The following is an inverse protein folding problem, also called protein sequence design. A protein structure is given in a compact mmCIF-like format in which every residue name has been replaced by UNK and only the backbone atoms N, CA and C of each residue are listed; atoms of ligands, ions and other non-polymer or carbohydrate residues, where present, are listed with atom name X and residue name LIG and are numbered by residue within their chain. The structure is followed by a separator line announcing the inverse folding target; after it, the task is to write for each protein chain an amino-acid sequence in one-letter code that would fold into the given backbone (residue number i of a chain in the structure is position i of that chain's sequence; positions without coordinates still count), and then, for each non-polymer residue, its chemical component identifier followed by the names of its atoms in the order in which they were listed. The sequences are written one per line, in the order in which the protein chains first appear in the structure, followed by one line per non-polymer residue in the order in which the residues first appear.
data_IF_784195756461
#
_entry.id   IF_784195756461
#
_cell.length_a   1.000
_cell.length_b   1.000
_cell.length_c   1.000
_cell.angle_alpha   90.00
_cell.angle_beta   90.00
_cell.angle_gamma   90.00
#
_symmetry.space_group_name_H-M   'P 1'
#
loop_
_entity.id
_entity.type
_entity.pdbx_description
1 polymer ?
#
# COMPACT_ATOMS: atom_id res chain seq x y z
N UNK A 1 44.08 -7.68 63.81
CA UNK A 1 43.21 -8.28 63.45
C UNK A 1 42.30 -7.25 62.72
N UNK A 2 43.08 -6.78 61.56
CA UNK A 2 42.79 -5.56 60.86
C UNK A 2 41.99 -5.95 59.48
N UNK A 3 40.58 -5.71 59.69
CA UNK A 3 39.55 -6.42 57.96
C UNK A 3 39.81 -4.55 57.35
N UNK A 4 40.54 -4.98 56.13
CA UNK A 4 40.57 -4.45 55.01
C UNK A 4 39.18 -4.82 54.47
N UNK A 5 38.39 -3.45 53.97
CA UNK A 5 36.71 -3.16 53.16
C UNK A 5 37.58 -2.55 52.29
N UNK A 6 37.33 -3.14 50.76
CA UNK A 6 37.73 -3.00 49.58
C UNK A 6 36.50 -2.21 48.90
N UNK A 7 36.13 -1.21 48.80
CA UNK A 7 34.97 -0.49 48.17
C UNK A 7 35.38 -0.25 46.82
N UNK A 8 34.69 -1.36 46.36
CA UNK A 8 34.86 -1.27 44.81
C UNK A 8 33.37 -0.42 44.32
N UNK A 9 34.38 0.61 43.77
CA UNK A 9 33.88 1.89 42.97
C UNK A 9 32.85 0.82 41.70
N UNK A 10 31.68 0.88 41.31
CA UNK A 10 31.09 0.47 40.20
C UNK A 10 31.25 2.02 39.61
N UNK A 11 31.80 2.58 38.28
CA UNK A 11 32.07 3.60 37.54
C UNK A 11 30.30 2.99 36.64
N UNK A 12 29.12 3.41 36.86
CA UNK A 12 27.98 3.04 36.15
C UNK A 12 28.57 4.37 34.62
N UNK A 13 29.05 4.05 33.49
CA UNK A 13 28.99 4.98 32.15
C UNK A 13 27.85 4.63 31.66
N UNK A 14 26.93 5.69 32.00
CA UNK A 14 25.64 5.68 31.06
C UNK A 14 26.18 6.58 30.24
N UNK A 15 26.26 5.02 28.92
CA UNK A 15 26.24 5.96 27.28
C UNK A 15 24.74 6.04 27.60
N UNK A 16 24.51 7.27 27.11
CA UNK A 16 23.56 7.87 26.74
C UNK A 16 23.93 8.02 24.72
N UNK A 17 23.18 6.53 24.60
CA UNK A 17 23.51 6.23 23.37
C UNK A 17 22.08 7.36 22.41
N UNK A 18 22.87 8.66 22.26
CA UNK A 18 21.79 9.64 21.60
C UNK A 18 21.03 8.70 20.32
N UNK A 19 20.01 7.83 20.15
CA UNK A 19 19.24 7.55 19.38
C UNK A 19 19.54 9.23 18.27
N UNK A 20 20.12 9.04 17.53
CA UNK A 20 20.07 10.17 16.59
C UNK A 20 18.41 10.36 15.62
N UNK A 21 17.94 11.01 15.74
CA UNK A 21 16.42 11.45 15.91
C UNK A 21 15.85 11.79 14.86
N UNK A 22 15.19 10.76 14.01
CA UNK A 22 14.42 10.94 12.83
C UNK A 22 13.90 12.26 11.88
N UNK A 23 14.08 12.57 10.91
CA UNK A 23 13.72 14.47 10.52
C UNK A 23 12.18 13.79 10.39
N UNK A 24 11.97 15.01 11.39
CA UNK A 24 10.28 15.03 11.51
C UNK A 24 9.38 15.38 9.80
N UNK A 25 7.98 14.64 10.21
CA UNK A 25 7.58 14.36 8.85
C UNK A 25 6.99 15.88 8.68
N UNK A 26 6.72 16.66 7.87
CA UNK A 26 6.08 17.72 7.26
C UNK A 26 4.94 17.43 6.19
N UNK A 27 4.24 18.39 6.55
CA UNK A 27 2.96 17.56 5.76
C UNK A 27 2.38 19.29 4.95
N UNK A 28 1.91 19.70 3.83
CA UNK A 28 1.42 20.88 3.05
C UNK A 28 0.00 21.63 4.21
N UNK A 29 -0.83 20.46 4.36
CA UNK A 29 -2.34 20.73 5.17
C UNK A 29 -2.31 20.26 5.93
N UNK A 30 -1.15 20.15 7.87
CA UNK A 30 -1.54 19.33 8.65
C UNK A 30 -3.05 18.93 9.03
N UNK A 31 -3.65 20.27 8.65
CA UNK A 31 -4.80 20.07 9.21
C UNK A 31 -6.26 19.58 8.28
N UNK A 32 -6.02 19.26 7.05
CA UNK A 32 -6.61 18.26 6.21
C UNK A 32 -6.37 17.07 6.22
N UNK A 33 -4.69 16.65 6.51
CA UNK A 33 -4.13 15.47 6.10
C UNK A 33 -2.60 15.65 6.78
N UNK A 34 -2.55 14.50 7.64
CA UNK A 34 -1.60 14.26 8.38
C UNK A 34 -1.29 12.57 8.74
N UNK A 35 -0.13 12.65 9.34
CA UNK A 35 0.66 10.86 10.34
C UNK A 35 1.25 11.11 11.14
N UNK A 36 1.06 9.98 11.99
CA UNK A 36 2.35 10.09 12.61
C UNK A 36 2.73 8.56 12.95
N UNK A 37 3.86 8.16 13.69
CA UNK A 37 3.68 6.65 14.38
C UNK A 37 2.74 5.84 14.78
N UNK A 38 1.64 6.26 14.58
CA UNK A 38 0.27 5.86 14.77
C UNK A 38 -0.76 5.62 13.11
N UNK A 39 -1.08 6.63 13.36
CA UNK A 39 -2.05 6.51 11.83
C UNK A 39 -2.15 8.06 11.66
N UNK A 40 -2.87 7.89 10.07
CA UNK A 40 -3.28 8.64 9.54
C UNK A 40 -4.33 10.02 10.82
N UNK A 41 -4.03 10.97 10.09
CA UNK A 41 -5.53 11.90 10.41
C UNK A 41 -5.93 12.60 9.57
N UNK A 42 -7.10 12.59 9.52
CA UNK A 42 -7.56 13.53 8.35
C UNK A 42 -9.01 14.53 9.02
N UNK A 43 -8.41 16.01 8.55
CA UNK A 43 -9.96 16.32 9.38
C UNK A 43 -9.76 16.65 10.89
N UNK A 44 -8.57 16.34 11.66
CA UNK A 44 -8.38 15.82 13.29
C UNK A 44 -8.70 14.93 13.39
N UNK A 45 -9.64 13.74 12.58
CA UNK A 45 -9.65 12.56 13.20
C UNK A 45 -8.94 11.57 12.66
N UNK A 46 -8.73 10.93 14.04
CA UNK A 46 -7.89 9.34 13.49
C UNK A 46 -8.24 8.36 12.37
N UNK A 47 -7.49 7.96 11.66
CA UNK A 47 -8.72 6.53 10.86
C UNK A 47 -7.61 5.80 10.55
N UNK A 48 -8.87 4.28 10.92
CA UNK A 48 -7.93 3.48 10.53
C UNK A 48 -8.39 3.28 8.78
N UNK A 49 -7.49 3.38 8.10
CA UNK A 49 -7.19 3.14 6.45
C UNK A 49 -8.09 1.49 6.10
N UNK A 50 -9.02 0.93 5.49
CA UNK A 50 -9.44 -0.34 5.18
C UNK A 50 -9.69 0.46 3.29
N UNK A 51 -8.81 -0.06 2.79
CA UNK A 51 -8.94 -0.08 1.32
C UNK A 51 -9.07 -1.23 0.47
N UNK A 52 -9.47 -0.98 -0.62
CA UNK A 52 -9.90 -2.47 -1.53
C UNK A 52 -9.46 -1.72 -2.88
N UNK A 53 -8.34 -2.81 -3.43
CA UNK A 53 -7.72 -2.91 -4.91
C UNK A 53 -8.64 -2.91 -5.86
N UNK A 54 -9.32 -2.08 -6.64
CA UNK A 54 -10.22 -2.25 -7.51
C UNK A 54 -9.81 -1.16 -9.34
N UNK A 55 -9.08 -1.91 -9.81
CA UNK A 55 -8.34 -1.27 -11.17
C UNK A 55 -9.46 -0.99 -12.44
N UNK A 56 -9.88 0.97 -12.29
CA UNK A 56 -10.37 0.85 -13.40
C UNK A 56 -10.69 0.45 -14.85
N UNK A 57 -9.12 0.35 -15.29
CA UNK A 57 -8.85 -0.10 -16.27
C UNK A 57 -8.93 -1.86 -16.98
N UNK A 58 -9.65 -2.77 -15.99
CA UNK A 58 -9.93 -3.99 -15.55
C UNK A 58 -11.05 -4.45 -15.69
N UNK A 59 -11.90 -3.30 -16.07
CA UNK A 59 -13.69 -3.38 -15.73
C UNK A 59 -14.24 -2.33 -16.83
N UNK A 60 -15.27 -2.42 -17.53
CA UNK A 60 -16.14 -1.58 -18.34
C UNK A 60 -16.70 -0.09 -17.46
N UNK A 61 -17.00 0.49 -18.07
CA UNK A 61 -17.30 1.51 -16.76
C UNK A 61 -18.41 1.66 -16.16
N UNK A 62 -19.70 0.80 -16.70
CA UNK A 62 -20.83 1.05 -16.52
C UNK A 62 -20.90 -0.08 -15.41
N UNK A 63 -20.16 -1.19 -14.98
CA UNK A 63 -20.09 -2.14 -13.73
C UNK A 63 -19.31 -1.11 -13.01
N UNK A 64 -18.97 -0.32 -12.97
CA UNK A 64 -18.00 0.61 -11.99
C UNK A 64 -18.68 0.78 -10.33
N UNK A 65 -19.88 1.11 -10.49
CA UNK A 65 -21.13 1.53 -9.93
C UNK A 65 -21.82 0.51 -9.52
N UNK A 66 -21.67 -0.84 -9.69
CA UNK A 66 -22.05 -1.47 -8.67
C UNK A 66 -20.75 -2.50 -8.17
N UNK A 67 -19.67 -2.34 -8.62
CA UNK A 67 -18.54 -2.61 -7.88
C UNK A 67 -18.06 -1.72 -6.26
N UNK A 68 -18.15 -0.66 -6.60
CA UNK A 68 -17.86 0.19 -5.55
C UNK A 68 -19.05 0.81 -4.71
N UNK A 69 -20.33 -0.13 -5.33
CA UNK A 69 -21.60 -0.41 -4.39
C UNK A 69 -21.31 -1.53 -3.09
N UNK A 70 -20.46 -2.58 -3.80
CA UNK A 70 -20.12 -3.70 -2.91
C UNK A 70 -19.11 -3.68 -2.07
N UNK A 71 -17.69 -2.72 -2.71
CA UNK A 71 -16.95 -2.33 -1.39
C UNK A 71 -17.31 -1.47 -0.95
N UNK A 72 -18.22 -0.63 -0.69
CA UNK A 72 -19.07 0.04 0.19
C UNK A 72 -19.54 -0.74 1.74
N UNK A 73 -20.59 -1.71 1.12
CA UNK A 73 -21.58 -2.47 1.56
C UNK A 73 -20.58 -3.30 2.47
N UNK A 74 -19.24 -3.96 1.76
CA UNK A 74 -17.93 -4.52 2.96
C UNK A 74 -17.56 -3.91 3.64
N UNK A 75 -17.66 -2.26 3.88
CA UNK A 75 -17.51 -1.69 4.48
C UNK A 75 -15.96 -0.75 4.93
N UNK A 76 -15.33 -0.59 3.50
CA UNK A 76 -14.32 0.27 3.35
C UNK A 76 -14.76 1.65 3.21
N UNK A 77 -13.85 2.19 3.57
CA UNK A 77 -13.76 3.72 3.63
C UNK A 77 -12.25 4.40 2.43
N UNK A 78 -12.21 3.43 2.05
CA UNK A 78 -10.89 3.75 0.83
C UNK A 78 -11.34 2.57 0.05
N UNK A 79 -10.72 3.02 -1.51
CA UNK A 79 -10.03 2.14 -2.26
C UNK A 79 -8.70 2.80 -3.14
N UNK A 80 -8.26 1.53 -3.92
CA UNK A 80 -6.99 1.43 -4.53
C UNK A 80 -7.07 1.43 -5.51
N UNK A 81 -6.08 2.71 -6.70
CA UNK A 81 -5.57 1.82 -7.77
C UNK A 81 -4.57 1.90 -8.59
N UNK A 82 -3.93 1.33 -9.40
CA UNK A 82 -2.78 1.80 -10.40
C UNK A 82 -3.30 2.74 -11.01
N UNK A 83 -2.43 3.14 -11.85
CA UNK A 83 -2.95 3.90 -13.17
C UNK A 83 -1.36 3.87 -14.06
N UNK A 84 -2.09 3.29 -14.78
CA UNK A 84 -1.42 2.52 -16.37
C UNK A 84 -0.56 3.64 -16.96
N UNK A 85 0.44 3.85 -17.47
CA UNK A 85 1.21 5.24 -18.26
C UNK A 85 0.52 4.37 -19.86
N UNK A 86 1.03 2.76 -20.05
CA UNK A 86 0.28 2.86 -21.37
C UNK A 86 -1.18 3.14 -21.28
N UNK A 87 -2.01 2.94 -20.59
CA UNK A 87 -3.56 2.86 -20.85
C UNK A 87 -3.90 4.54 -21.08
N UNK A 88 -3.02 5.30 -20.61
CA UNK A 88 -3.49 6.52 -20.65
C UNK A 88 -2.51 7.64 -22.03
N UNK A 89 -1.23 6.76 -22.61
CA UNK A 89 -0.64 7.31 -23.63
C UNK A 89 -0.45 6.18 -24.44
N UNK A 90 -0.99 5.49 -25.55
CA UNK A 90 -0.94 4.50 -26.02
C UNK A 90 0.15 4.84 -26.94
N UNK A 91 -0.08 5.83 -27.78
CA UNK A 91 0.58 6.91 -29.48
C UNK A 91 2.17 7.86 -28.59
N UNK A 92 3.35 6.92 -28.83
CA UNK A 92 4.41 7.71 -28.76
C UNK A 92 4.17 9.49 -29.21
N UNK A 93 4.39 10.80 -28.39
CA UNK A 93 4.36 11.99 -28.45
C UNK A 93 5.27 12.47 -29.18
N UNK A 94 5.14 13.71 -29.84
CA UNK A 94 6.10 14.13 -30.39
C UNK A 94 7.20 14.50 -30.00
N UNK A 95 7.37 15.28 -28.80
CA UNK A 95 8.64 15.16 -27.93
C UNK A 95 7.85 15.52 -26.52
N UNK A 96 8.76 15.45 -25.74
CA UNK A 96 8.47 15.46 -23.91
C UNK A 96 7.68 16.33 -23.38
N UNK A 97 7.30 17.06 -24.09
CA UNK A 97 6.45 18.18 -23.61
C UNK A 97 5.18 18.49 -24.54
N UNK A 98 4.61 17.74 -25.23
CA UNK A 98 3.60 17.06 -25.67
C UNK A 98 2.63 16.21 -25.08
N UNK A 99 1.60 16.10 -24.39
CA UNK A 99 0.95 15.91 -23.52
C UNK A 99 -0.34 15.76 -24.71
N UNK A 100 -0.49 15.72 -25.84
CA UNK A 100 -1.70 15.44 -26.57
C UNK A 100 -2.41 14.48 -26.57
N UNK A 101 -1.78 13.51 -26.75
CA UNK A 101 -1.52 12.32 -26.54
C UNK A 101 -2.17 11.47 -25.30
N UNK A 102 -2.27 12.01 -24.32
CA UNK A 102 -2.88 11.64 -22.74
C UNK A 102 -4.22 11.83 -22.52
N UNK A 103 -4.74 10.63 -22.57
CA UNK A 103 -6.40 10.40 -21.82
C UNK A 103 -6.25 10.32 -20.86
N UNK A 104 -7.00 10.99 -19.99
CA UNK A 104 -7.73 10.84 -18.83
C UNK A 104 -9.16 10.55 -18.08
N UNK A 105 -9.58 10.76 -19.12
CA UNK A 105 -10.95 10.25 -19.06
C UNK A 105 -11.93 9.38 -18.11
N UNK A 106 -11.15 8.00 -18.58
CA UNK A 106 -11.67 6.89 -17.67
C UNK A 106 -11.22 7.36 -15.58
N UNK A 107 -9.80 8.04 -15.75
CA UNK A 107 -9.84 7.72 -14.65
C UNK A 107 -10.19 8.95 -13.54
N UNK A 108 -10.23 9.93 -14.16
CA UNK A 108 -11.69 11.56 -13.88
C UNK A 108 -13.06 10.67 -13.26
N UNK A 109 -13.84 10.42 -14.05
CA UNK A 109 -14.94 9.56 -14.15
C UNK A 109 -14.70 8.50 -13.18
N UNK A 110 -13.84 7.71 -12.61
CA UNK A 110 -13.71 6.73 -11.41
C UNK A 110 -13.10 7.26 -10.25
N UNK A 111 -12.18 8.46 -10.34
CA UNK A 111 -11.68 9.05 -8.68
C UNK A 111 -13.20 10.02 -8.12
N UNK A 112 -14.10 10.70 -9.47
CA UNK A 112 -14.93 11.58 -9.21
C UNK A 112 -16.37 10.68 -9.01
N UNK A 113 -16.41 9.40 -9.00
CA UNK A 113 -17.20 8.51 -9.03
C UNK A 113 -17.32 7.97 -7.46
N UNK A 114 -15.84 7.67 -6.92
CA UNK A 114 -15.69 7.19 -6.09
C UNK A 114 -16.13 8.01 -4.91
N UNK A 115 -14.90 9.18 -5.23
CA UNK A 115 -15.11 10.81 -3.87
C UNK A 115 -17.03 11.05 -3.96
N UNK A 116 -17.67 11.26 -4.98
CA UNK A 116 -18.75 12.38 -4.88
C UNK A 116 -20.13 10.82 -4.69
N UNK A 117 -20.19 10.24 -5.80
CA UNK A 117 -21.48 8.86 -5.05
C UNK A 117 -20.69 8.25 -4.09
N UNK A 118 -19.66 7.55 -4.02
CA UNK A 118 -19.87 6.48 -3.04
C UNK A 118 -18.81 6.83 -1.39
N UNK A 119 -18.34 8.28 -1.61
CA UNK A 119 -17.64 8.73 0.03
C UNK A 119 -16.75 7.95 0.26
N UNK A 120 -15.91 7.49 -0.61
CA UNK A 120 -14.50 7.07 -0.72
C UNK A 120 -13.38 7.32 -0.56
N UNK A 121 -12.45 7.81 0.39
CA UNK A 121 -10.90 8.21 -0.09
C UNK A 121 -10.24 7.31 -1.14
N UNK A 122 -9.16 7.88 -1.79
CA UNK A 122 -8.31 7.10 -2.96
C UNK A 122 -7.04 7.09 -2.60
N UNK A 123 -6.72 6.07 -3.22
CA UNK A 123 -4.70 5.74 -3.11
C UNK A 123 -4.44 5.96 -4.62
N UNK A 124 -3.80 6.50 -4.77
CA UNK A 124 -3.19 6.15 -6.98
C UNK A 124 -1.77 6.04 -7.02
N UNK A 125 -1.31 4.88 -7.44
CA UNK A 125 -0.33 4.15 -8.04
C UNK A 125 0.50 4.39 -9.50
N UNK A 126 0.46 5.60 -9.61
CA UNK A 126 1.12 5.67 -11.21
C UNK A 126 2.44 5.31 -11.56
N UNK A 127 2.63 4.47 -11.06
CA UNK A 127 4.26 3.88 -11.13
C UNK A 127 5.62 4.81 -11.43
N UNK A 128 6.28 4.81 -12.33
CA UNK A 128 5.80 4.63 -13.86
C UNK A 128 6.16 2.77 -13.98
N UNK A 129 6.87 2.00 -13.13
CA UNK A 129 6.67 0.68 -12.87
C UNK A 129 5.03 0.22 -12.00
N UNK A 130 4.28 -0.39 -12.75
CA UNK A 130 3.23 -0.96 -11.60
C UNK A 130 3.10 -2.20 -11.38
N UNK A 131 3.58 -2.92 -12.19
CA UNK A 131 3.87 -4.66 -12.37
C UNK A 131 2.08 -5.21 -12.43
N UNK A 132 1.02 -5.34 -11.40
CA UNK A 132 0.45 -5.30 -11.52
C UNK A 132 -0.09 -6.58 -12.42
N UNK A 133 0.61 -7.55 -13.02
CA UNK A 133 0.58 -8.47 -14.11
C UNK A 133 0.15 -8.07 -15.26
N UNK A 134 0.05 -6.82 -15.50
CA UNK A 134 -0.03 -5.76 -16.75
C UNK A 134 0.59 -5.71 -17.89
N UNK A 135 0.54 -5.41 -19.10
CA UNK A 135 1.44 -5.20 -20.08
C UNK A 135 2.60 -4.50 -20.04
N UNK A 136 4.22 -5.42 -20.38
CA UNK A 136 4.81 -3.83 -20.14
C UNK A 136 4.77 -3.16 -18.76
N UNK A 137 4.29 -3.63 -17.61
CA UNK A 137 4.59 -3.29 -16.37
C UNK A 137 3.98 -1.83 -16.19
N UNK A 138 3.35 -1.44 -16.96
CA UNK A 138 2.22 0.33 -16.97
C UNK A 138 3.57 0.96 -18.26
N UNK A 139 4.19 0.66 -18.43
CA UNK A 139 5.59 1.51 -19.56
C UNK A 139 4.75 1.33 -21.08
N UNK A 140 4.60 2.18 -21.74
CA UNK A 140 4.18 2.31 -23.23
C UNK A 140 5.49 1.98 -23.95
N UNK A 141 4.77 0.74 -24.53
CA UNK A 141 5.59 0.35 -25.60
C UNK A 141 7.05 0.83 -26.02
N UNK A 142 6.39 2.35 -27.07
CA UNK A 142 7.11 3.58 -27.54
C UNK A 142 8.49 3.68 -26.61
N UNK A 143 7.96 3.66 -25.33
CA UNK A 143 9.44 4.10 -24.51
C UNK A 143 10.76 3.29 -24.34
N UNK A 144 10.61 2.28 -24.52
CA UNK A 144 11.69 1.42 -25.28
C UNK A 144 12.53 1.76 -26.46
N UNK A 145 11.85 2.69 -27.22
CA UNK A 145 12.50 3.22 -28.48
C UNK A 145 13.72 4.29 -27.82
N UNK A 146 13.65 4.56 -26.79
CA UNK A 146 14.64 5.81 -26.00
C UNK A 146 15.79 4.63 -25.41
N UNK A 147 15.94 3.57 -25.26
CA UNK A 147 17.06 2.65 -24.56
C UNK A 147 17.87 3.02 -25.52
N UNK A 148 18.78 3.07 -25.14
CA UNK A 148 20.35 3.17 -25.44
C UNK A 148 20.97 1.84 -26.42
N UNK A 149 21.47 1.16 -27.25
CA UNK A 149 21.66 -0.06 -27.71
C UNK A 149 22.52 -1.20 -26.86
N UNK A 150 23.23 -0.31 -25.85
CA UNK A 150 24.24 -1.05 -25.04
C UNK A 150 23.03 -1.38 -23.75
N UNK A 151 22.32 -1.19 -23.70
CA UNK A 151 21.58 -1.36 -22.31
C UNK A 151 20.43 -2.85 -23.03
N UNK A 152 20.37 -3.52 -21.87
CA UNK A 152 18.88 -4.29 -21.75
C UNK A 152 17.96 -3.52 -21.05
N UNK A 153 16.73 -3.36 -22.01
CA UNK A 153 15.59 -2.34 -21.97
C UNK A 153 14.56 -2.87 -20.15
N UNK A 154 14.84 -3.75 -20.22
CA UNK A 154 14.44 -4.40 -18.90
C UNK A 154 15.27 -3.83 -17.52
N UNK A 155 16.47 -3.65 -17.63
CA UNK A 155 17.58 -2.46 -16.85
C UNK A 155 17.37 -1.44 -16.83
N UNK A 156 17.17 -0.89 -17.95
CA UNK A 156 17.05 0.25 -18.30
C UNK A 156 15.85 0.92 -17.88
N UNK A 157 15.17 0.73 -18.10
CA UNK A 157 13.36 1.00 -17.32
C UNK A 157 13.76 0.87 -16.09
N UNK A 158 13.14 1.54 -14.92
CA UNK A 158 13.27 2.00 -13.63
C UNK A 158 14.69 2.41 -12.90
N UNK A 159 15.23 3.01 -14.06
CA UNK A 159 17.13 3.38 -13.77
C UNK A 159 17.06 4.64 -13.68
N UNK A 160 18.08 5.36 -12.75
CA UNK A 160 18.52 6.75 -13.32
C UNK A 160 18.79 7.20 -14.20
N UNK A 161 19.29 6.44 -15.12
CA UNK A 161 19.48 6.81 -16.71
C UNK A 161 18.62 7.95 -17.15
N UNK A 162 19.32 9.58 -17.81
CA UNK A 162 18.86 10.43 -17.95
C UNK A 162 17.65 10.29 -18.71
N UNK A 163 17.88 9.59 -20.18
CA UNK A 163 16.65 9.36 -20.78
C UNK A 163 15.44 8.70 -20.59
N UNK A 164 15.60 7.88 -19.86
CA UNK A 164 14.82 6.82 -18.94
C UNK A 164 13.83 8.13 -17.59
N UNK A 165 14.71 9.04 -16.63
CA UNK A 165 14.27 9.88 -16.14
C UNK A 165 12.78 10.96 -16.53
N UNK A 166 13.76 11.62 -17.84
CA UNK A 166 12.90 12.22 -18.68
C UNK A 166 11.72 11.99 -19.04
N UNK A 167 11.39 10.59 -19.55
CA UNK A 167 10.33 10.38 -19.85
C UNK A 167 9.25 10.06 -18.68
N UNK A 168 10.37 9.38 -17.66
CA UNK A 168 9.49 9.40 -16.15
C UNK A 168 8.86 10.76 -15.78
N UNK A 169 9.67 11.60 -15.80
CA UNK A 169 9.22 13.07 -15.43
C UNK A 169 7.54 13.92 -16.93
N UNK A 170 7.96 13.22 -18.49
CA UNK A 170 7.03 13.46 -18.80
C UNK A 170 5.62 12.91 -18.27
N UNK A 171 5.80 11.61 -17.98
CA UNK A 171 4.85 10.69 -17.67
C UNK A 171 3.61 11.48 -16.22
N UNK A 172 4.90 12.21 -15.25
CA UNK A 172 4.53 13.07 -13.99
C UNK A 172 3.68 14.17 -14.19
N UNK A 173 4.46 14.80 -15.33
CA UNK A 173 4.35 16.10 -15.61
C UNK A 173 2.49 15.63 -16.18
N UNK A 174 2.60 15.06 -16.80
CA UNK A 174 1.16 14.68 -18.08
C UNK A 174 0.16 14.40 -16.25
N UNK A 175 0.02 13.39 -15.43
CA UNK A 175 -0.87 12.33 -14.83
C UNK A 175 -1.09 13.20 -13.35
N UNK A 176 0.32 13.89 -12.86
CA UNK A 176 0.02 14.56 -11.52
C UNK A 176 -0.89 16.02 -11.28
N UNK A 177 -1.26 17.28 -12.56
CA UNK A 177 -2.59 17.39 -12.52
C UNK A 177 -3.67 17.07 -11.99
N UNK A 178 -3.97 15.88 -12.56
CA UNK A 178 -5.07 15.41 -12.95
C UNK A 178 -5.80 14.78 -11.15
N UNK A 179 -4.75 14.21 -10.25
CA UNK A 179 -4.30 14.01 -8.88
C UNK A 179 -4.60 15.36 -8.36
N UNK A 180 -3.77 16.36 -8.42
CA UNK A 180 -3.71 17.54 -7.91
C UNK A 180 -5.45 18.44 -7.90
N UNK A 181 -6.13 17.97 -8.91
CA UNK A 181 -7.59 18.84 -9.03
C UNK A 181 -8.65 17.79 -8.06
N UNK A 182 -7.79 16.20 -8.06
CA UNK A 182 -8.59 14.98 -7.12
C UNK A 182 -8.41 15.09 -5.65
N UNK A 183 -7.18 15.40 -5.15
CA UNK A 183 -6.84 15.37 -4.12
C UNK A 183 -7.09 16.00 -2.59
N UNK A 184 -7.48 15.44 -1.57
CA UNK A 184 -7.92 15.99 -0.69
C UNK A 184 -7.82 17.05 -0.21
N UNK A 185 -6.67 17.28 -0.42
CA UNK A 185 -6.47 19.23 0.56
C UNK A 185 -7.16 20.23 -0.44
N UNK A 186 -7.34 19.64 -1.80
CA UNK A 186 -8.23 20.49 -2.91
C UNK A 186 -9.96 20.14 -2.67
N UNK A 187 -9.96 19.46 -1.91
CA UNK A 187 -11.69 19.37 -1.26
C UNK A 187 -11.87 20.43 -0.38
N UNK A 188 -13.46 20.45 -0.76
CA UNK A 188 -14.03 20.99 0.88
C UNK A 188 -14.26 20.09 1.85
N UNK A 189 -14.12 20.62 3.23
CA UNK A 189 -14.13 19.72 4.81
C UNK A 189 -15.61 18.96 4.41
N UNK A 190 -15.40 17.59 4.54
CA UNK A 190 -16.43 16.76 4.91
C UNK A 190 -16.34 15.97 3.57
N UNK A 191 -15.53 16.43 2.17
CA UNK A 191 -15.71 15.64 0.87
C UNK A 191 -14.52 14.87 0.77
N UNK A 192 -14.47 13.93 -0.37
CA UNK A 192 -13.42 12.77 -0.10
C UNK A 192 -12.64 13.28 -1.30
N UNK A 193 -11.20 12.47 -1.12
CA UNK A 193 -10.13 13.07 -2.58
C UNK A 193 -9.18 11.81 -2.48
N UNK A 194 -8.26 11.93 -3.22
CA UNK A 194 -6.78 11.50 -3.06
C UNK A 194 -5.95 11.72 -1.73
N UNK A 195 -5.66 10.51 -1.05
CA UNK A 195 -5.02 10.62 0.28
C UNK A 195 -3.63 10.79 0.73
N UNK A 196 -3.33 9.74 -0.83
CA UNK A 196 -1.39 9.55 -0.74
C UNK A 196 -1.45 9.17 -2.32
N UNK A 197 -0.30 9.59 -2.62
CA UNK A 197 -0.02 8.82 -4.08
C UNK A 197 1.60 7.76 -4.03
N UNK A 198 1.33 7.06 -4.75
CA UNK A 198 2.61 6.35 -5.01
C UNK A 198 3.97 6.65 -5.89
N UNK A 199 4.96 6.25 -5.11
CA UNK A 199 6.53 6.44 -5.71
C UNK A 199 6.89 4.69 -6.33
N UNK A 200 7.25 4.67 -7.55
CA UNK A 200 7.99 3.64 -7.98
C UNK A 200 6.77 2.37 -7.57
N UNK A 201 7.17 0.88 -7.64
CA UNK A 201 6.49 -0.20 -7.10
C UNK A 201 7.59 -1.39 -6.95
N UNK A 202 7.37 -1.56 -5.77
CA UNK A 202 8.15 -2.89 -5.21
C UNK A 202 10.03 -2.72 -5.67
N UNK A 203 10.04 -1.86 -4.80
CA UNK A 203 11.61 -1.44 -5.75
C UNK A 203 12.78 -2.10 -5.58
N UNK A 204 12.73 -3.02 -4.22
CA UNK A 204 13.35 -3.87 -3.42
C UNK A 204 13.88 -5.01 -4.75
N UNK A 205 13.05 -4.87 -5.57
CA UNK A 205 12.97 -6.41 -6.52
C UNK A 205 13.91 -5.61 -7.98
N UNK A 206 14.07 -4.38 -7.73
CA UNK A 206 15.03 -3.77 -9.03
C UNK A 206 16.68 -3.74 -8.88
N UNK A 207 17.19 -4.31 -8.84
CA UNK A 207 18.87 -4.49 -9.25
C UNK A 207 19.58 -3.21 -8.99
N UNK A 208 19.41 -2.31 -7.86
CA UNK A 208 19.87 -0.72 -8.61
C UNK A 208 20.66 -0.94 -6.91
N UNK A 209 21.91 -0.21 -7.41
CA UNK A 209 22.46 0.37 -5.79
C UNK A 209 21.72 1.44 -4.88
N UNK A 210 21.35 1.37 -3.69
CA UNK A 210 20.86 2.40 -2.88
C UNK A 210 20.74 3.59 -3.20
N UNK A 211 21.98 4.23 -2.91
CA UNK A 211 21.91 6.14 -3.40
C UNK A 211 21.48 6.00 -4.93
N UNK A 212 21.46 5.12 -5.80
CA UNK A 212 20.73 5.36 -6.96
C UNK A 212 19.22 5.45 -6.99
N UNK A 213 18.58 4.55 -6.70
CA UNK A 213 17.85 4.43 -6.08
C UNK A 213 16.81 5.55 -5.39
N UNK A 214 17.55 5.94 -4.53
CA UNK A 214 16.99 7.41 -3.78
C UNK A 214 17.15 8.63 -4.55
N UNK A 215 18.38 8.51 -5.43
CA UNK A 215 18.36 9.28 -6.14
C UNK A 215 16.62 9.44 -7.47
N UNK A 216 16.53 8.42 -7.91
CA UNK A 216 14.94 8.41 -8.50
C UNK A 216 14.18 8.51 -8.25
N UNK A 217 14.00 8.54 -6.95
CA UNK A 217 12.58 8.93 -5.33
C UNK A 217 12.82 9.87 -5.36
N UNK A 218 13.85 10.67 -5.17
CA UNK A 218 14.11 12.59 -4.97
C UNK A 218 13.32 12.48 -6.39
N UNK A 219 13.58 12.94 -7.33
CA UNK A 219 13.27 12.85 -8.98
C UNK A 219 11.59 12.84 -8.76
N UNK A 220 11.11 11.81 -8.65
CA UNK A 220 10.00 11.43 -8.70
C UNK A 220 9.06 12.30 -7.46
N UNK A 221 9.61 12.61 -6.93
CA UNK A 221 8.76 12.94 -5.50
C UNK A 221 9.12 14.85 -5.98
N UNK A 222 10.56 15.26 -6.59
CA UNK A 222 10.03 16.33 -6.90
C UNK A 222 9.09 16.82 -8.38
N UNK A 223 8.94 15.49 -8.73
CA UNK A 223 8.10 15.66 -10.06
C UNK A 223 6.33 15.74 -9.29
N UNK A 224 6.15 14.94 -8.31
CA UNK A 224 4.87 15.10 -7.55
C UNK A 224 4.86 16.68 -7.52
N UNK A 225 5.59 16.83 -6.23
CA UNK A 225 5.38 18.31 -5.87
C UNK A 225 5.03 19.51 -6.85
N UNK A 226 6.47 19.60 -8.06
CA UNK A 226 6.35 20.33 -8.33
C UNK A 226 5.05 20.49 -9.53
N UNK A 227 4.25 19.51 -9.21
CA UNK A 227 2.95 19.51 -10.04
C UNK A 227 1.62 19.80 -9.05
N UNK A 228 2.27 19.55 -8.58
CA UNK A 228 1.13 20.53 -6.83
C UNK A 228 0.57 19.31 -6.48
N UNK A 229 1.05 18.18 -6.04
CA UNK A 229 0.71 17.01 -5.32
C UNK A 229 1.20 17.82 -3.36
N UNK A 230 0.09 18.00 -3.23
CA UNK A 230 0.04 18.21 -1.81
C UNK A 230 0.00 16.71 -0.56
N UNK A 231 -0.81 15.30 -0.79
CA UNK A 231 -0.64 14.60 0.29
C UNK A 231 0.26 13.79 0.41
N UNK A 232 0.35 13.13 1.60
CA UNK A 232 1.54 12.46 1.31
C UNK A 232 1.97 11.45 0.12
N UNK A 233 3.37 11.32 0.26
CA UNK A 233 3.77 10.13 -1.16
C UNK A 233 4.28 9.35 -0.25
N UNK A 234 4.34 7.76 -0.70
CA UNK A 234 4.21 6.77 -0.49
C UNK A 234 5.26 5.77 -1.30
N UNK A 235 6.05 4.61 -0.48
CA UNK A 235 6.22 3.50 -1.77
C UNK A 235 6.21 2.50 -0.99
N UNK A 236 6.07 1.56 -1.83
CA UNK A 236 5.86 -0.03 -0.73
C UNK A 236 6.85 -0.86 -1.25
N UNK A 237 7.39 -2.08 -0.47
CA UNK A 237 8.83 -2.66 -0.16
C UNK A 237 10.17 -2.03 -0.72
N UNK A 238 10.35 -1.08 -0.09
CA UNK A 238 11.01 -0.09 -0.30
C UNK A 238 12.53 0.27 0.67
N UNK A 239 13.09 -0.71 1.06
CA UNK A 239 13.85 -0.45 2.78
C UNK A 239 14.77 1.13 2.28
N UNK A 240 15.04 1.61 1.00
CA UNK A 240 15.55 2.95 1.55
C UNK A 240 14.81 3.94 1.68
N UNK A 241 13.36 3.88 1.83
CA UNK A 241 12.86 5.02 2.62
C UNK A 241 12.94 4.53 4.08
N UNK A 242 12.70 3.41 4.92
CA UNK A 242 12.37 2.99 5.76
C UNK A 242 13.80 3.56 6.72
N UNK A 243 13.48 4.43 7.99
CA UNK A 243 14.49 5.24 8.95
C UNK A 243 15.53 6.14 7.95
N UNK A 244 15.46 6.56 6.99
CA UNK A 244 16.15 7.21 5.80
C UNK A 244 16.64 8.73 6.70
N UNK A 245 17.51 9.29 6.54
CA UNK A 245 17.90 10.43 7.60
C UNK A 245 17.79 11.70 6.10
N UNK A 246 17.95 11.29 4.89
CA UNK A 246 18.00 11.73 3.38
C UNK A 246 16.53 13.49 3.73
N UNK A 247 16.94 14.61 3.40
CA UNK A 247 16.15 15.40 3.83
C UNK A 247 14.73 15.41 2.86
N UNK A 248 14.74 14.28 1.65
CA UNK A 248 13.43 14.30 0.75
C UNK A 248 13.11 13.00 1.40
N UNK A 249 13.87 12.11 1.02
CA UNK A 249 13.77 10.50 1.36
C UNK A 249 13.14 10.50 2.74
N UNK A 250 13.57 11.06 3.88
CA UNK A 250 12.84 11.24 4.96
C UNK A 250 11.27 11.65 4.92
N UNK A 251 10.83 12.23 4.30
CA UNK A 251 9.52 12.77 4.08
C UNK A 251 8.32 11.75 3.29
N UNK A 252 8.97 10.96 2.47
CA UNK A 252 8.27 9.44 2.09
C UNK A 252 8.14 8.35 3.36
N UNK A 253 7.03 7.76 3.14
CA UNK A 253 6.90 6.70 4.12
C UNK A 253 6.63 5.41 3.27
N UNK A 254 7.32 4.00 3.81
CA UNK A 254 7.24 2.59 2.99
C UNK A 254 6.37 1.77 3.54
N UNK A 255 5.72 1.21 2.60
CA UNK A 255 4.11 0.52 2.62
C UNK A 255 4.90 -1.36 2.94
N UNK A 256 4.24 -2.48 3.62
CA UNK A 256 4.87 -3.61 3.18
C UNK A 256 3.45 -4.11 2.26
N UNK A 257 3.99 -5.61 1.47
CA UNK A 257 3.00 -6.23 0.75
C UNK A 257 3.59 -7.18 1.11
N UNK A 258 2.03 -7.95 1.17
CA UNK A 258 2.11 -9.56 2.59
C UNK A 258 1.83 -10.35 1.65
N UNK A 259 2.47 -11.19 0.86
CA UNK A 259 1.99 -12.84 0.19
C UNK A 259 2.87 -14.34 0.83
N UNK A 260 2.12 -13.85 2.26
CA UNK A 260 2.40 -15.00 3.23
C UNK A 260 1.64 -16.53 2.98
N UNK A 261 1.22 -16.39 1.84
CA UNK A 261 -0.08 -17.88 2.14
C UNK A 261 -0.89 -18.11 3.28
N UNK A 262 -0.80 -19.23 3.72
CA UNK A 262 -1.29 -19.84 4.98
C UNK A 262 -0.73 -19.49 6.40
N UNK A 263 0.61 -18.75 5.74
CA UNK A 263 1.92 -18.90 6.55
C UNK A 263 1.31 -17.15 7.44
N UNK A 264 0.35 -16.60 7.96
CA UNK A 264 -0.99 -16.16 8.29
C UNK A 264 0.16 -15.06 9.86
N UNK A 265 0.38 -15.79 10.35
CA UNK A 265 1.28 -15.14 11.50
C UNK A 265 2.56 -14.43 11.14
N UNK A 266 2.93 -14.62 10.22
CA UNK A 266 3.97 -13.84 9.37
C UNK A 266 3.68 -12.26 9.26
N UNK A 267 2.10 -12.56 8.81
CA UNK A 267 1.90 -11.30 8.66
C UNK A 267 1.69 -9.85 10.61
N UNK A 268 1.50 -10.57 11.41
CA UNK A 268 2.00 -9.78 12.38
C UNK A 268 3.49 -9.42 12.60
N UNK A 269 4.21 -10.16 12.51
CA UNK A 269 5.90 -10.16 12.68
C UNK A 269 6.56 -9.32 11.30
N UNK A 270 5.70 -9.15 10.37
CA UNK A 270 6.37 -8.32 9.02
C UNK A 270 6.08 -6.67 9.91
N UNK A 271 4.88 -7.07 10.31
CA UNK A 271 4.38 -5.36 10.40
C UNK A 271 5.17 -4.82 11.44
N UNK A 272 5.24 -5.60 12.82
CA UNK A 272 6.06 -5.36 14.10
C UNK A 272 7.92 -5.03 13.23
N UNK A 273 8.04 -5.70 12.43
CA UNK A 273 9.52 -5.36 11.93
C UNK A 273 9.53 -4.10 11.02
N UNK A 274 8.69 -4.10 10.15
CA UNK A 274 8.25 -2.32 9.39
C UNK A 274 8.16 -1.29 10.24
N UNK A 275 7.39 -1.52 11.69
CA UNK A 275 7.17 0.00 12.85
C UNK A 275 9.43 -0.24 13.48
N UNK A 276 9.82 -0.94 13.13
CA UNK A 276 11.09 -0.65 14.18
C UNK A 276 11.81 -0.16 13.03
N UNK A 277 11.68 -0.76 11.91
CA UNK A 277 12.37 0.11 10.62
C UNK A 277 12.10 1.55 10.33
N UNK A 278 10.84 1.95 10.71
CA UNK A 278 10.60 2.91 10.37
C UNK A 278 9.42 3.53 11.75
N UNK A 279 9.76 3.89 12.80
CA UNK A 279 9.62 4.24 13.80
C UNK A 279 8.50 5.71 14.14
N UNK A 280 8.90 6.40 13.03
CA UNK A 280 8.02 8.12 12.76
C UNK A 280 6.83 7.63 11.49
N UNK A 281 6.39 6.63 11.09
CA UNK A 281 5.24 6.50 10.58
C UNK A 281 4.57 5.53 10.79
N UNK A 282 3.22 5.56 10.49
CA UNK A 282 2.18 3.98 10.54
C UNK A 282 2.76 3.16 9.65
N UNK A 283 2.36 2.03 10.20
CA UNK A 283 2.58 0.75 9.53
C UNK A 283 1.13 0.49 8.95
N UNK A 284 1.48 0.39 7.52
CA UNK A 284 0.17 -0.16 6.69
C UNK A 284 0.83 -1.18 5.46
N UNK A 285 -0.27 -1.79 5.28
CA UNK A 285 0.21 -3.20 4.52
C UNK A 285 -0.72 -2.47 3.03
N UNK A 286 0.12 -2.75 2.09
CA UNK A 286 -0.04 -2.09 0.72
C UNK A 286 -0.57 -2.74 -0.25
N UNK A 287 -0.36 -3.96 -0.38
CA UNK A 287 -1.00 -5.62 -0.72
C UNK A 287 -1.16 -6.10 0.12
N UNK A 288 -2.23 -6.56 0.78
CA UNK A 288 -2.74 -7.80 1.57
C UNK A 288 -3.14 -8.74 0.64
N UNK A 289 -2.87 -10.32 0.64
CA UNK A 289 -2.90 -10.86 -0.24
C UNK A 289 -4.03 -11.35 -0.13
N UNK A 290 -5.06 -11.17 -1.11
CA UNK A 290 -6.58 -11.31 -1.34
C UNK A 290 -6.81 -12.23 -2.30
N UNK A 291 -5.78 -13.24 -2.81
CA UNK A 291 -5.86 -14.48 -3.53
C UNK A 291 -4.59 -14.50 -4.23
N UNK A 292 -4.48 -14.75 -5.88
CA UNK A 292 -3.63 -14.89 -7.20
C UNK A 292 -3.75 -15.16 -7.83
N UNK A 293 -3.59 -14.39 -9.10
CA UNK A 293 -3.55 -14.86 -10.26
C UNK A 293 -3.47 -16.08 -11.13
N UNK A 294 -4.11 -16.21 -12.53
CA UNK A 294 -3.81 -17.30 -13.00
C UNK A 294 -3.09 -17.13 -14.13
N UNK A 295 -1.99 -18.50 -14.45
CA UNK A 295 -1.32 -18.19 -15.64
C UNK A 295 -1.69 -19.09 -16.99
N UNK A 296 -1.49 -18.94 -17.92
CA UNK A 296 -1.41 -20.05 -18.84
C UNK A 296 -0.66 -21.41 -18.33
N UNK A 297 -1.38 -22.56 -18.30
CA UNK A 297 -0.74 -23.66 -18.02
C UNK A 297 -0.21 -23.78 -16.36
N UNK A 298 -0.56 -22.76 -15.82
CA UNK A 298 -0.52 -22.95 -13.88
C UNK A 298 -1.64 -23.04 -13.76
N UNK A 299 -1.67 -22.99 -12.22
CA UNK A 299 -3.21 -22.93 -11.43
C UNK A 299 -4.08 -21.81 -12.03
N UNK A 300 -5.44 -21.68 -11.69
CA UNK A 300 -6.64 -21.05 -11.90
C UNK A 300 -6.76 -20.09 -10.23
N UNK A 301 -7.20 -19.54 -10.71
CA UNK A 301 -7.42 -18.61 -8.91
C UNK A 301 -8.40 -18.28 -8.81
N UNK A 302 -9.51 -19.37 -9.51
CA UNK A 302 -10.45 -19.83 -8.86
C UNK A 302 -10.27 -21.06 -8.06
N UNK A 303 -9.37 -21.56 -8.52
CA UNK A 303 -9.03 -23.09 -7.54
C UNK A 303 -7.82 -22.77 -6.64
N UNK A 304 -8.22 -21.05 -6.12
CA UNK A 304 -7.21 -21.20 -5.05
C UNK A 304 -7.68 -21.46 -3.80
N UNK A 305 -6.82 -21.75 -2.93
CA UNK A 305 -7.47 -22.43 -1.92
C UNK A 305 -7.35 -21.35 -0.31
N UNK A 306 -6.95 -19.98 -0.85
CA UNK A 306 -7.35 -19.03 -0.34
C UNK A 306 -8.68 -18.74 -0.24
N UNK A 307 -8.95 -18.97 0.70
CA UNK A 307 -10.69 -18.89 1.39
C UNK A 307 -10.99 -17.20 2.08
N UNK A 308 -11.78 -17.43 2.68
CA UNK A 308 -12.44 -16.68 3.47
C UNK A 308 -11.76 -16.05 5.00
N UNK A 309 -11.57 -17.26 5.56
CA UNK A 309 -10.31 -17.73 7.05
C UNK A 309 -9.22 -17.22 6.26
N UNK A 310 -8.78 -17.43 5.44
CA UNK A 310 -7.45 -16.72 4.55
C UNK A 310 -7.36 -15.23 5.45
N UNK A 311 -8.48 -14.98 4.00
CA UNK A 311 -8.54 -12.80 4.03
C UNK A 311 -8.38 -12.54 5.26
N UNK A 312 -9.31 -13.00 6.62
CA UNK A 312 -9.76 -12.57 7.81
C UNK A 312 -8.76 -12.47 8.53
N UNK A 313 -8.01 -13.76 8.57
CA UNK A 313 -6.36 -14.18 9.33
C UNK A 313 -5.56 -13.12 8.98
N UNK A 314 -5.17 -12.89 8.25
CA UNK A 314 -4.34 -12.07 7.55
C UNK A 314 -4.42 -10.64 7.73
N UNK A 315 -5.79 -10.15 7.95
CA UNK A 315 -5.78 -8.47 8.35
C UNK A 315 -5.87 -8.68 9.70
N UNK A 316 -6.75 -9.78 10.31
CA UNK A 316 -6.26 -9.53 12.02
C UNK A 316 -5.27 -9.84 12.09
N UNK A 317 -3.97 -10.74 11.72
CA UNK A 317 -2.63 -10.89 12.14
C UNK A 317 -1.74 -9.74 12.13
N UNK A 318 -2.30 -8.63 10.68
CA UNK A 318 -1.54 -7.49 10.29
C UNK A 318 -1.90 -6.74 11.46
N UNK A 319 -3.33 -6.55 11.84
CA UNK A 319 -3.96 -5.52 13.09
C UNK A 319 -3.26 -5.65 14.42
N UNK A 320 -2.84 -6.83 14.54
CA UNK A 320 -2.39 -7.45 15.78
C UNK A 320 -0.93 -6.71 15.64
N UNK A 321 -0.06 -7.36 15.02
CA UNK A 321 1.42 -6.36 14.44
C UNK A 321 1.35 -4.85 14.81
N UNK A 322 0.54 -4.14 14.76
CA UNK A 322 0.21 -2.94 14.91
C UNK A 322 -0.06 -2.00 13.72
N UNK A 323 -0.82 -2.44 12.41
CA UNK A 323 -0.92 -1.99 11.29
C UNK A 323 -2.41 -1.03 11.72
N UNK A 324 -2.50 -0.01 10.83
CA UNK A 324 -3.39 1.12 10.54
C UNK A 324 -3.90 1.46 9.20
N UNK A 325 -3.64 0.77 8.00
CA UNK A 325 -3.92 0.92 7.17
C UNK A 325 -4.33 -0.72 6.47
N UNK A 326 -4.70 -1.06 5.86
CA UNK A 326 -4.76 -2.41 4.77
C UNK A 326 -5.23 -1.95 3.60
N UNK A 327 -4.73 -2.74 2.49
CA UNK A 327 -5.07 -2.59 1.34
C UNK A 327 -5.24 -4.23 0.74
N UNK A 328 -7.05 -4.79 0.47
CA UNK A 328 -6.91 -6.22 -0.11
C UNK A 328 -6.62 -6.00 -1.44
N UNK A 329 -5.27 -6.90 -1.77
CA UNK A 329 -5.00 -6.92 -3.23
C UNK A 329 -5.36 -8.60 -3.63
N UNK A 330 -5.94 -8.79 -4.74
CA UNK A 330 -7.32 -7.86 -5.30
C UNK A 330 -8.20 -7.77 -4.22
N UNK A 331 -9.34 -6.81 -4.16
CA UNK A 331 -10.42 -7.16 -3.58
C UNK A 331 -11.53 -7.35 -4.97
N UNK A 332 -11.14 -7.29 -5.73
CA UNK A 332 -11.72 -6.64 -7.12
C UNK A 332 -10.77 -6.85 -8.34
N UNK A 333 -10.54 -7.92 -8.39
CA UNK A 333 -9.43 -7.89 -9.85
C UNK A 333 -9.83 -7.73 -11.35
N UNK A 334 -10.83 -8.08 -11.79
CA UNK A 334 -11.35 -7.83 -13.08
C UNK A 334 -11.16 -8.57 -13.97
N UNK A 335 -10.60 -8.10 -15.37
CA UNK A 335 -10.48 -8.87 -16.82
C UNK A 335 -9.52 -7.97 -17.34
N UNK A 336 -8.42 -8.65 -18.20
CA UNK A 336 -7.07 -8.81 -18.52
C UNK A 336 -8.08 -8.64 -20.48
N UNK A 337 -8.81 -7.25 -20.43
CA UNK A 337 -9.44 -7.05 -21.70
C UNK A 337 -8.19 -6.55 -23.39
N UNK A 338 -8.71 -7.10 -24.17
CA UNK A 338 -7.72 -6.97 -25.44
C UNK A 338 -6.54 -6.91 -25.36
N UNK A 339 -5.97 -8.41 -24.57
CA UNK A 339 -4.17 -8.55 -24.13
C UNK A 339 -3.47 -7.65 -23.59
N UNK A 340 -4.19 -6.86 -22.40
CA UNK A 340 -3.35 -6.00 -21.87
C UNK A 340 -2.80 -6.92 -20.66
N UNK A 341 -2.86 -8.03 -20.16
CA UNK A 341 -2.26 -9.38 -19.45
C UNK A 341 -0.77 -9.07 -19.80
N UNK A 342 -0.15 -9.08 -18.65
CA UNK A 342 1.24 -9.47 -18.82
C UNK A 342 1.44 -10.79 -19.18
N UNK A 343 2.78 -11.27 -19.89
CA UNK A 343 3.19 -12.36 -20.30
C UNK A 343 2.92 -13.78 -19.65
N UNK A 344 1.81 -14.52 -19.85
CA UNK A 344 1.40 -15.95 -19.33
C UNK A 344 0.21 -15.07 -18.54
N UNK A 345 -0.12 -14.49 -18.48
CA UNK A 345 -1.52 -14.10 -17.94
C UNK A 345 -2.95 -14.23 -18.84
N UNK A 346 -3.67 -15.23 -18.06
CA UNK A 346 -4.80 -15.54 -18.23
C UNK A 346 -5.88 -14.84 -18.68
N UNK A 347 -6.57 -14.21 -19.15
CA UNK A 347 -7.60 -13.14 -20.03
C UNK A 347 -8.60 -12.65 -18.48
N UNK A 348 -8.61 -14.22 -17.71
CA UNK A 348 -9.73 -13.41 -16.16
C UNK A 348 -8.24 -13.01 -15.05
N UNK A 349 -8.60 -11.93 -14.83
CA UNK A 349 -8.37 -11.31 -13.57
C UNK A 349 -9.01 -11.68 -11.72
N UNK A 350 -9.90 -12.61 -11.86
CA UNK A 350 -10.83 -12.65 -10.60
C UNK A 350 -9.31 -12.98 -9.69
N UNK A 351 -8.75 -13.03 -9.73
CA UNK A 351 -7.32 -13.34 -8.49
C UNK A 351 -8.23 -13.91 -7.03
N UNK A 352 -9.25 -14.74 -7.59
CA UNK A 352 -9.99 -15.64 -6.26
C UNK A 352 -10.35 -14.28 -4.90
N UNK A 353 -10.53 -13.11 -5.55
CA UNK A 353 -10.64 -11.92 -4.88
C UNK A 353 -12.04 -11.97 -4.35
N UNK A 354 -12.39 -11.37 -3.21
CA UNK A 354 -13.38 -11.48 -2.38
C UNK A 354 -14.74 -11.25 -3.31
N UNK A 355 -14.81 -10.47 -3.78
CA UNK A 355 -15.28 -9.51 -5.08
C UNK A 355 -15.33 -10.66 -6.46
N UNK A 356 -15.78 -11.10 -7.07
CA UNK A 356 -15.84 -11.97 -8.11
C UNK A 356 -15.69 -11.24 -9.51
N UNK A 357 -15.06 -11.54 -10.24
CA UNK A 357 -15.06 -11.01 -11.42
C UNK A 357 -16.07 -10.62 -12.60
N UNK A 358 -17.15 -11.94 -12.08
CA UNK A 358 -18.60 -11.67 -12.65
C UNK A 358 -19.25 -10.62 -11.66
N UNK A 359 -18.76 -9.97 -10.62
CA UNK A 359 -19.18 -9.05 -9.59
C UNK A 359 -19.93 -10.11 -8.34
N UNK A 360 -19.63 -11.60 -8.62
CA UNK A 360 -20.49 -12.27 -7.23
C UNK A 360 -19.68 -12.03 -6.07
N UNK A 361 -20.78 -12.43 -5.07
CA UNK A 361 -20.18 -12.09 -3.99
C UNK A 361 -20.70 -14.12 -3.37
N UNK A 362 -19.69 -14.07 -2.15
CA UNK A 362 -19.22 -15.21 -1.81
C UNK A 362 -19.31 -15.48 -0.49
N UNK A 363 -18.43 -16.50 0.36
CA UNK A 363 -17.97 -16.53 1.63
C UNK A 363 -16.98 -15.65 1.79
N UNK A 364 -16.08 -15.73 1.02
CA UNK A 364 -14.92 -14.76 1.28
C UNK A 364 -15.04 -13.56 1.30
N UNK A 365 -16.20 -13.00 0.54
CA UNK A 365 -16.86 -11.49 0.66
C UNK A 365 -17.58 -11.31 2.10
N UNK A 366 -18.19 -12.19 2.72
CA UNK A 366 -18.72 -12.12 4.00
C UNK A 366 -17.91 -12.02 4.79
N UNK A 367 -17.03 -13.30 4.85
CA UNK A 367 -15.20 -12.77 5.55
C UNK A 367 -14.96 -11.71 5.79
N UNK A 368 -14.18 -10.64 4.46
CA UNK A 368 -14.00 -9.24 4.55
C UNK A 368 -14.75 -8.50 4.64
N UNK A 369 -16.08 -8.57 4.50
CA UNK A 369 -17.65 -7.76 5.17
C UNK A 369 -17.03 -7.56 6.84
N UNK A 370 -17.08 -9.01 7.39
CA UNK A 370 -16.73 -8.67 9.10
C UNK A 370 -15.41 -7.96 9.43
N UNK A 371 -14.66 -7.88 8.55
CA UNK A 371 -13.24 -7.08 8.69
C UNK A 371 -13.94 -5.79 8.75
N UNK A 372 -14.43 -5.40 8.00
CA UNK A 372 -14.96 -4.01 7.28
C UNK A 372 -15.89 -3.62 8.71
N UNK A 373 -17.08 -4.22 9.00
CA UNK A 373 -17.80 -4.06 10.31
C UNK A 373 -16.80 -3.87 11.42
N UNK A 374 -16.09 -4.39 12.22
CA UNK A 374 -15.31 -4.24 12.97
C UNK A 374 -14.20 -3.06 12.86
N UNK A 375 -14.03 -2.50 11.41
CA UNK A 375 -12.91 -1.75 11.76
C UNK A 375 -14.36 -0.17 11.57
N UNK A 376 -15.18 -0.30 11.26
CA UNK A 376 -16.34 0.77 10.75
C UNK A 376 -16.61 1.12 12.67
N UNK A 377 -16.61 -0.01 13.28
CA UNK A 377 -16.95 -0.28 14.92
C UNK A 377 -15.83 0.48 15.86
N UNK A 378 -14.48 -0.12 15.36
CA UNK A 378 -13.49 0.33 16.52
C UNK A 378 -12.47 1.04 15.76
N UNK A 379 -12.43 1.12 14.37
CA UNK A 379 -11.02 1.94 13.76
C UNK A 379 -10.37 2.87 14.41
N UNK A 380 -11.34 3.99 14.89
CA UNK A 380 -10.47 5.12 15.55
C UNK A 380 -10.05 4.58 17.00
N UNK A 381 -10.15 3.92 17.43
CA UNK A 381 -9.95 3.40 18.87
C UNK A 381 -8.28 2.62 18.46
N UNK A 382 -8.53 1.75 17.99
CA UNK A 382 -7.26 0.94 17.14
C UNK A 382 -6.60 0.96 16.87
N UNK A 383 -6.84 2.52 15.85
CA UNK A 383 -4.91 3.18 14.82
C UNK A 383 -4.66 3.75 16.39
N UNK A 384 -5.27 4.06 17.25
CA UNK A 384 -4.56 4.90 18.26
C UNK A 384 -3.81 3.77 19.47
N UNK A 385 -4.27 2.36 19.09
CA UNK A 385 -3.67 1.46 20.25
C UNK A 385 -2.41 1.51 19.67
N UNK A 386 -1.70 0.72 21.12
CA UNK A 386 -0.49 0.24 20.98
C UNK A 386 -0.22 -0.88 21.47
N UNK A 387 0.73 -1.94 20.91
CA UNK A 387 1.00 -3.02 20.90
C UNK A 387 1.45 -3.35 22.44
N UNK A 388 1.26 -4.20 23.49
CA UNK A 388 1.32 -4.40 25.07
C UNK A 388 2.20 -6.25 24.18
N UNK A 389 3.27 -6.17 25.74
CA UNK A 389 4.35 -7.83 25.69
C UNK A 389 2.64 -8.68 26.45
N UNK A 390 2.46 -9.98 26.17
CA UNK A 390 1.53 -10.34 26.44
C UNK A 390 2.04 -11.95 26.78
N UNK A 391 2.20 -12.42 27.59
CA UNK A 391 2.90 -14.37 28.27
C UNK A 391 1.87 -14.84 28.47
N UNK A 392 1.89 -15.93 27.32
CA UNK A 392 1.37 -16.84 27.39
C UNK A 392 1.38 -18.24 28.51
N UNK A 393 0.19 -18.90 29.03
CA UNK A 393 0.81 -20.22 29.85
C UNK A 393 1.45 -20.99 28.95
N UNK A 394 2.01 -22.06 29.03
CA UNK A 394 2.98 -22.90 28.28
C UNK A 394 1.72 -23.89 27.28
N UNK A 395 0.60 -24.03 27.15
CA UNK A 395 -0.42 -24.95 26.66
C UNK A 395 -1.24 -24.06 25.34
N UNK A 396 -0.48 -23.20 24.82
CA UNK A 396 -1.06 -22.78 23.71
C UNK A 396 0.40 -22.27 22.49
N UNK A 397 0.69 -23.53 22.33
CA UNK A 397 2.18 -23.28 21.23
C UNK A 397 1.78 -23.61 19.72
N UNK A 398 0.58 -23.61 19.48
CA UNK A 398 -0.37 -23.60 18.58
C UNK A 398 -1.57 -21.85 17.94
N UNK A 399 -1.63 -21.20 18.87
CA UNK A 399 -1.86 -19.88 18.97
C UNK A 399 -0.85 -18.88 18.68
N UNK A 400 -1.16 -17.69 17.61
CA UNK A 400 -0.54 -16.80 17.58
C UNK A 400 -1.66 -16.05 18.23
N UNK A 401 -0.99 -14.96 19.21
CA UNK A 401 -1.86 -14.06 20.20
C UNK A 401 -1.03 -12.80 19.91
N UNK A 402 -1.76 -11.65 19.94
CA UNK A 402 -1.21 -10.24 19.74
C UNK A 402 -2.65 -9.54 20.71
N UNK A 403 -1.83 -8.41 20.97
CA UNK A 403 -2.68 -7.57 22.26
C UNK A 403 -2.24 -6.15 22.29
N UNK A 404 -3.51 -5.07 21.76
CA UNK A 404 -3.69 -3.63 21.34
C UNK A 404 -3.90 -3.08 22.53
N UNK A 405 -3.66 -2.48 23.44
CA UNK A 405 -4.26 -1.41 24.60
C UNK A 405 -4.66 0.24 24.21
N UNK A 406 -5.79 0.77 24.18
CA UNK A 406 -5.64 2.06 24.25
C UNK A 406 -5.30 2.51 25.02
N UNK A 407 -5.09 3.88 25.24
CA UNK A 407 -4.64 5.12 26.45
C UNK A 407 -6.24 4.52 27.69
N UNK A 408 -6.90 4.76 27.11
CA UNK A 408 -8.29 4.17 28.00
C UNK A 408 -8.31 3.18 28.90
N UNK A 409 -7.53 2.17 28.38
CA UNK A 409 -7.39 0.74 28.85
C UNK A 409 -8.20 -0.04 28.33
N UNK A 410 -8.65 0.00 27.14
CA UNK A 410 -9.51 -0.97 26.26
C UNK A 410 -8.43 -2.18 25.48
N UNK A 411 -8.87 -3.36 25.42
CA UNK A 411 -7.77 -3.97 25.44
C UNK A 411 -8.61 -4.85 23.96
N UNK A 412 -7.52 -5.00 22.77
CA UNK A 412 -8.11 -5.54 21.07
C UNK A 412 -7.47 -6.84 21.44
N UNK A 413 -7.92 -7.88 21.50
CA UNK A 413 -7.21 -9.12 22.00
C UNK A 413 -7.61 -9.84 20.12
N UNK A 414 -6.72 -10.74 19.81
CA UNK A 414 -6.24 -11.03 18.18
C UNK A 414 -5.80 -12.67 18.47
N UNK A 415 -6.23 -13.42 18.27
CA UNK A 415 -6.34 -14.97 18.45
C UNK A 415 -6.28 -15.56 17.12
N UNK A 416 -5.20 -16.38 16.72
CA UNK A 416 -5.29 -17.04 15.42
C UNK A 416 -4.28 -18.52 16.09
N UNK A 417 -5.58 -19.39 15.38
CA UNK A 417 -5.70 -20.54 15.58
C UNK A 417 -4.68 -21.19 14.65
N UNK A 418 -3.16 -22.00 14.87
CA UNK A 418 -2.39 -22.59 13.76
C UNK A 418 -3.40 -24.04 12.76
N UNK A 419 -3.67 -24.34 14.21
CA UNK A 419 -4.30 -26.17 13.91
C UNK A 419 -5.67 -25.75 13.57
N UNK A 420 -6.22 -25.75 11.98
CA UNK A 420 -7.64 -25.95 12.19
C UNK A 420 -8.42 -27.02 12.61
N UNK A 421 -7.64 -28.11 12.38
CA UNK A 421 -8.44 -29.60 13.18
C UNK A 421 -8.41 -29.64 15.00
N UNK A 422 -8.06 -28.57 15.46
CA UNK A 422 -8.07 -28.81 17.17
C UNK A 422 -9.06 -27.34 17.49
N UNK A 423 -9.88 -27.16 18.20
CA UNK A 423 -10.49 -26.48 18.94
C UNK A 423 -9.05 -25.57 20.41
N UNK A 424 -9.24 -24.72 20.97
CA UNK A 424 -8.37 -24.49 21.68
C UNK A 424 -9.72 -23.58 23.00
N UNK A 425 -9.76 -24.54 23.60
CA UNK A 425 -10.97 -24.52 25.15
C UNK A 425 -9.86 -23.54 26.05
#
# INVERSE_FOLDING_TARGET
MNKLITSILVCCFAFNLYAEQLPAKQFSHPERIRYDQHCFTIEGRDIFILSAAFHYFRVPQELWRDRFRKIKEAGFNTVETYVPWNWHERTMPRNVKDYSQCDFDDLKAWLKMAHEEFGLYTIVRPGPFICAEWAGGGYPRWVAKFCPAKYDTSFWLRSNHPEHMKWTKHWYDAVCPVFAEEQLTRKKSGEKGIIMVQLENEYIYFGMESEKKKEVLRDMAAYCTNNGIEVPLFTCVTPEVRGSKDAVISQLFDMDNQYVWWNIQEAKSRIEDLKRQQPNAPAFVCELQGGWFSTVGGGLSEDSYLDGRHARGMALMAMAGGSTGLNYYMFFGGTNLAGWGARRMTTSYDYGAALKESGGVGEKFAAVKGVGDFVNRFGTQLARSEAIEFTTSDNIKDLTVGVRRTKEGTLFIFIFNKDNQKSCI
#
